data_IF_221358236940
#
_entry.id   IF_221358236940
#
_cell.length_a   1.000
_cell.length_b   1.000
_cell.length_c   1.000
_cell.angle_alpha   90.00
_cell.angle_beta   90.00
_cell.angle_gamma   90.00
#
_symmetry.space_group_name_H-M   'P 1'
#
loop_
_entity.id
_entity.type
_entity.pdbx_description
1 polymer ?
#
# COMPACT_ATOMS: atom_id res chain seq x y z
N UNK A 1 4.75 27.28 35.00
CA UNK A 1 5.16 26.11 34.42
C UNK A 1 5.16 25.89 33.14
N UNK A 2 5.94 25.50 32.53
CA UNK A 2 6.62 25.57 30.66
C UNK A 2 5.75 24.08 30.54
N UNK A 3 5.51 24.06 29.46
CA UNK A 3 4.88 22.73 29.14
C UNK A 3 6.04 22.30 27.90
N UNK A 4 6.87 21.08 28.38
CA UNK A 4 8.06 20.50 27.81
C UNK A 4 7.97 19.64 26.41
N UNK A 5 8.41 19.84 25.16
CA UNK A 5 7.96 19.27 24.02
C UNK A 5 9.54 18.51 23.50
N UNK A 6 9.28 17.41 23.22
CA UNK A 6 9.91 16.81 21.96
C UNK A 6 9.28 16.61 20.29
N UNK A 7 10.02 16.81 19.79
CA UNK A 7 10.10 16.04 18.36
C UNK A 7 10.84 14.87 17.79
N UNK A 8 10.31 13.78 17.57
CA UNK A 8 10.71 13.01 17.48
C UNK A 8 10.56 12.09 15.88
N UNK A 9 11.03 11.48 15.23
CA UNK A 9 10.87 10.15 14.48
C UNK A 9 10.66 9.25 15.07
N UNK A 10 9.49 8.16 15.16
CA UNK A 10 9.09 7.06 15.26
C UNK A 10 9.29 6.11 14.34
N UNK A 11 9.37 4.94 14.69
CA UNK A 11 9.25 3.56 14.19
C UNK A 11 8.82 3.22 12.93
N UNK A 12 8.16 3.99 12.98
CA UNK A 12 6.91 4.07 11.81
C UNK A 12 6.91 4.73 10.76
N UNK A 13 8.25 5.31 10.72
CA UNK A 13 8.62 6.89 9.72
C UNK A 13 8.24 8.21 9.93
N UNK A 14 6.92 8.02 11.15
CA UNK A 14 6.36 9.40 10.94
C UNK A 14 7.13 10.29 12.02
N UNK A 15 6.83 11.64 12.04
CA UNK A 15 7.44 12.78 12.67
C UNK A 15 5.97 13.33 14.00
N UNK A 16 6.20 13.41 15.14
CA UNK A 16 5.40 13.50 16.32
C UNK A 16 6.01 14.57 17.48
N UNK A 17 5.18 15.42 17.70
CA UNK A 17 5.44 16.09 19.04
C UNK A 17 4.46 15.62 19.70
N UNK A 18 5.69 15.45 20.57
CA UNK A 18 5.13 14.81 22.24
C UNK A 18 4.86 16.15 23.56
N UNK A 19 3.94 16.03 24.23
CA UNK A 19 3.84 17.21 25.19
C UNK A 19 3.90 16.52 26.42
N UNK A 20 4.73 17.02 27.83
CA UNK A 20 3.82 16.92 29.33
C UNK A 20 3.99 18.28 29.77
N UNK A 21 3.37 17.90 31.06
CA UNK A 21 3.27 19.63 32.05
C UNK A 21 4.11 19.49 32.66
N UNK A 22 4.29 18.33 33.30
CA UNK A 22 4.83 17.22 34.83
C UNK A 22 5.64 16.93 34.26
N UNK A 23 7.19 16.57 35.01
CA UNK A 23 8.25 15.82 34.61
C UNK A 23 7.71 14.38 35.03
N UNK A 24 6.80 14.33 35.76
CA UNK A 24 5.91 12.96 36.55
C UNK A 24 5.06 12.51 35.39
N UNK A 25 4.55 13.17 34.88
CA UNK A 25 3.41 12.92 33.70
C UNK A 25 4.29 12.12 32.73
N UNK A 26 3.69 11.35 31.79
CA UNK A 26 3.76 10.77 30.84
C UNK A 26 4.01 11.31 29.37
N UNK A 27 4.48 11.42 28.51
CA UNK A 27 4.32 11.93 27.10
C UNK A 27 3.29 11.76 26.51
N UNK A 28 2.38 12.62 25.86
CA UNK A 28 1.30 12.23 25.45
C UNK A 28 1.77 12.74 23.44
N UNK A 29 1.14 11.85 22.76
CA UNK A 29 1.37 12.58 21.18
C UNK A 29 0.40 13.99 21.16
N UNK A 30 0.70 15.40 21.10
CA UNK A 30 -0.33 16.20 20.81
C UNK A 30 -0.34 16.82 18.96
N UNK A 31 0.51 15.90 18.43
CA UNK A 31 0.74 16.65 16.80
C UNK A 31 1.75 15.63 16.63
N UNK A 32 1.00 15.49 15.42
CA UNK A 32 2.02 14.62 14.08
C UNK A 32 2.08 14.75 12.69
N UNK A 33 2.98 14.78 12.11
CA UNK A 33 2.95 15.50 10.55
C UNK A 33 1.75 14.07 9.43
N UNK A 34 1.88 12.97 10.08
CA UNK A 34 0.75 12.58 9.23
C UNK A 34 0.15 11.68 10.11
N UNK A 35 -1.23 12.28 9.65
CA UNK A 35 -2.75 11.36 10.39
C UNK A 35 -3.01 10.13 10.55
N UNK A 36 -2.70 9.57 8.97
CA UNK A 36 -3.37 8.01 8.41
C UNK A 36 -1.66 7.67 8.26
N UNK A 37 -1.87 6.91 8.98
CA UNK A 37 -0.35 6.36 9.26
C UNK A 37 -0.11 5.45 7.48
N UNK A 38 -1.25 4.46 6.93
CA UNK A 38 -1.08 4.60 6.04
C UNK A 38 -0.27 4.85 4.49
N UNK A 39 -0.59 6.32 5.27
CA UNK A 39 0.28 6.85 3.55
C UNK A 39 1.80 6.90 3.48
N UNK A 40 2.17 6.45 4.63
CA UNK A 40 3.75 6.39 4.79
C UNK A 40 3.92 4.87 4.21
N UNK A 41 5.02 4.95 3.29
CA UNK A 41 5.49 3.99 2.73
C UNK A 41 6.06 2.37 3.25
N UNK A 42 6.01 1.69 3.31
CA UNK A 42 6.59 0.07 3.57
C UNK A 42 6.29 0.06 5.28
N UNK A 43 4.84 0.74 5.58
CA UNK A 43 4.02 0.25 6.93
C UNK A 43 3.57 -0.91 7.02
N UNK A 44 3.28 -1.33 6.13
CA UNK A 44 2.91 -3.02 5.85
C UNK A 44 3.67 -3.33 4.87
N UNK A 45 4.00 -4.62 4.93
CA UNK A 45 4.84 -5.61 4.04
C UNK A 45 3.67 -5.98 3.01
N UNK A 46 4.97 -6.41 1.88
CA UNK A 46 4.33 -6.52 0.42
C UNK A 46 3.20 -8.05 0.47
N UNK A 47 2.80 -7.77 -0.38
CA UNK A 47 1.73 -8.44 -0.96
C UNK A 47 -0.07 -8.33 0.19
N UNK A 48 0.05 -7.16 0.71
CA UNK A 48 -0.64 -6.16 1.79
C UNK A 48 -1.17 -4.96 1.53
N UNK A 49 -2.10 -4.91 2.23
CA UNK A 49 -3.09 -3.63 2.26
C UNK A 49 -2.55 -3.08 3.52
N UNK A 50 -3.26 -1.74 3.60
CA UNK A 50 -3.16 -0.80 4.51
C UNK A 50 -4.45 -0.02 5.05
N UNK A 51 -5.26 0.21 5.96
CA UNK A 51 -6.37 0.58 6.14
C UNK A 51 -5.84 1.61 7.68
N UNK A 52 -6.77 2.69 7.76
CA UNK A 52 -6.90 3.08 9.02
C UNK A 52 -8.11 3.87 9.54
N UNK A 53 -8.41 3.75 10.86
CA UNK A 53 -9.25 3.57 11.60
C UNK A 53 -8.73 4.61 13.07
N UNK A 54 -9.24 6.09 13.15
CA UNK A 54 -8.71 6.71 13.72
C UNK A 54 -8.81 6.25 15.35
N UNK A 55 -9.49 5.66 15.99
CA UNK A 55 -9.68 5.03 17.26
C UNK A 55 -8.77 3.46 17.42
N UNK A 56 -8.75 2.52 15.96
CA UNK A 56 -8.28 1.37 16.50
C UNK A 56 -7.07 1.61 15.91
N UNK A 57 -6.38 2.31 14.82
CA UNK A 57 -4.88 2.83 14.37
C UNK A 57 -5.19 2.10 13.16
N UNK A 58 -3.66 2.29 12.75
CA UNK A 58 -3.43 0.88 11.43
C UNK A 58 -3.92 0.23 11.53
N UNK A 59 -4.19 -1.13 10.67
CA UNK A 59 -4.39 -2.11 10.60
C UNK A 59 -3.95 -2.92 8.86
N UNK A 60 -3.08 -3.83 8.75
CA UNK A 60 -2.83 -4.09 7.40
C UNK A 60 -3.58 -5.82 7.45
N UNK A 61 -3.55 -6.01 6.18
CA UNK A 61 -4.39 -7.05 5.86
C UNK A 61 -4.15 -7.51 4.66
N UNK A 62 -3.63 -8.83 3.96
CA UNK A 62 -3.25 -9.20 2.43
C UNK A 62 -4.49 -9.42 1.47
N UNK A 63 -3.44 -8.83 0.65
CA UNK A 63 -4.54 -9.06 -0.67
C UNK A 63 -5.23 -10.69 -0.48
N UNK A 64 -6.08 -10.51 -1.43
CA UNK A 64 -7.31 -12.15 -2.13
C UNK A 64 -5.93 -12.79 -2.04
N UNK A 65 -5.84 -14.17 -1.86
CA UNK A 65 -4.81 -14.82 -2.15
C UNK A 65 -3.83 -15.22 -1.97
N UNK A 66 -3.62 -14.61 -1.01
CA UNK A 66 -2.43 -13.94 0.20
C UNK A 66 -2.69 -14.24 1.07
N UNK A 67 -2.05 -14.99 2.19
CA UNK A 67 -2.21 -15.24 4.07
C UNK A 67 -0.91 -14.84 4.73
N UNK A 68 -1.42 -14.29 5.48
CA UNK A 68 0.05 -13.56 6.67
C UNK A 68 1.30 -14.79 6.68
N UNK A 69 2.50 -13.85 6.58
CA UNK A 69 4.06 -14.85 6.85
C UNK A 69 3.79 -14.93 8.48
N UNK A 70 3.93 -13.89 9.02
CA UNK A 70 4.20 -13.42 10.34
C UNK A 70 3.01 -13.10 11.63
N UNK A 71 2.51 -13.23 12.29
CA UNK A 71 1.27 -13.04 12.38
C UNK A 71 1.72 -11.65 13.73
N UNK A 72 2.50 -12.34 14.19
CA UNK A 72 3.41 -11.13 15.42
C UNK A 72 3.99 -9.91 15.05
N UNK A 73 4.32 -10.16 13.28
CA UNK A 73 4.99 -8.87 12.59
C UNK A 73 4.57 -8.60 11.40
N UNK A 74 3.49 -8.03 11.38
CA UNK A 74 3.00 -7.54 9.91
C UNK A 74 3.94 -6.91 8.41
N UNK A 75 4.99 -6.35 9.34
CA UNK A 75 6.26 -5.79 8.47
C UNK A 75 6.69 -6.78 7.54
N UNK A 76 6.62 -8.24 8.24
CA UNK A 76 6.92 -9.26 7.33
C UNK A 76 6.00 -9.18 5.96
N UNK A 77 4.72 -9.06 5.57
CA UNK A 77 3.79 -9.39 4.80
C UNK A 77 3.35 -10.25 4.52
N UNK A 78 2.86 -10.58 3.16
CA UNK A 78 1.84 -12.07 2.93
C UNK A 78 2.37 -12.55 2.17
N UNK A 79 2.34 -13.79 2.02
CA UNK A 79 2.57 -15.22 1.27
C UNK A 79 1.48 -15.60 0.14
N UNK A 80 1.71 -15.97 -0.81
CA UNK A 80 0.71 -16.45 -1.79
C UNK A 80 0.71 -17.70 -1.49
N UNK A 81 -1.04 -17.84 -1.69
CA UNK A 81 -1.63 -19.17 -1.46
C UNK A 81 -1.60 -19.93 -2.73
N UNK A 82 -1.06 -19.96 -3.66
CA UNK A 82 -1.07 -20.39 -5.03
C UNK A 82 0.71 -20.31 -5.64
N UNK A 83 0.54 -21.07 -6.35
CA UNK A 83 2.07 -21.17 -7.20
C UNK A 83 1.86 -20.15 -8.05
N UNK A 84 3.03 -19.42 -8.41
CA UNK A 84 3.34 -18.35 -9.66
C UNK A 84 3.92 -19.06 -10.36
N UNK A 85 3.39 -19.00 -11.64
CA UNK A 85 3.48 -19.68 -13.13
C UNK A 85 3.91 -18.64 -13.98
N UNK A 86 5.00 -18.28 -14.76
CA UNK A 86 5.31 -17.23 -16.07
C UNK A 86 4.96 -18.14 -17.07
N UNK A 87 3.80 -18.51 -17.24
CA UNK A 87 3.16 -19.31 -18.35
C UNK A 87 1.79 -18.43 -19.10
N UNK A 88 2.23 -17.74 -19.73
CA UNK A 88 1.15 -16.45 -19.85
C UNK A 88 -0.69 -17.58 -20.63
N UNK A 89 -0.63 -18.78 -20.92
CA UNK A 89 -1.37 -19.23 -21.57
C UNK A 89 -2.40 -19.60 -20.22
N UNK A 90 -1.54 -19.43 -18.80
CA UNK A 90 -2.16 -19.97 -17.70
C UNK A 90 -2.39 -19.00 -16.58
N UNK A 91 -1.60 -18.20 -16.33
CA UNK A 91 -1.33 -17.05 -15.47
C UNK A 91 -2.89 -16.27 -15.72
N UNK A 92 -3.42 -16.02 -14.97
CA UNK A 92 -4.66 -14.72 -14.74
C UNK A 92 -4.72 -13.92 -13.76
N UNK A 93 -5.60 -12.94 -13.53
CA UNK A 93 -5.68 -11.85 -12.53
C UNK A 93 -6.32 -11.58 -11.79
N UNK A 94 -6.47 -11.32 -10.74
CA UNK A 94 -7.69 -10.87 -9.91
C UNK A 94 -7.56 -9.59 -9.92
N UNK A 95 -9.09 -9.17 -10.39
CA UNK A 95 -9.77 -7.52 -10.05
C UNK A 95 -9.84 -7.64 -8.74
N UNK A 96 -8.86 -6.57 -8.23
CA UNK A 96 -9.33 -5.74 -6.99
C UNK A 96 -10.23 -4.14 -7.35
N UNK A 97 -11.00 -3.87 -7.06
CA UNK A 97 -11.75 -2.95 -7.22
C UNK A 97 -11.59 -1.67 -6.34
N UNK A 98 -11.10 -0.54 -5.83
CA UNK A 98 -10.85 0.48 -4.97
C UNK A 98 -9.51 0.11 -4.27
N UNK A 99 -8.76 -0.82 -4.68
CA UNK A 99 -6.93 -1.31 -4.26
C UNK A 99 -6.38 -0.27 -5.23
N UNK A 100 -5.28 0.38 -4.23
CA UNK A 100 -4.53 1.47 -5.14
C UNK A 100 -2.87 0.65 -4.78
N UNK A 101 -1.84 0.33 -5.26
CA UNK A 101 -0.98 0.05 -4.86
C UNK A 101 0.39 0.77 -5.31
N UNK A 102 0.69 1.80 -4.36
CA UNK A 102 1.71 2.54 -4.64
C UNK A 102 3.24 2.68 -5.15
N UNK A 103 3.56 2.92 -6.38
CA UNK A 103 5.11 2.56 -6.43
C UNK A 103 5.61 1.79 -6.99
N UNK A 104 6.84 1.06 -6.74
CA UNK A 104 7.44 0.13 -7.50
C UNK A 104 6.84 -0.55 -8.75
N UNK A 105 6.89 0.21 -9.54
CA UNK A 105 6.25 0.47 -11.24
C UNK A 105 7.76 -0.03 -12.00
N UNK A 106 7.27 -1.19 -12.89
CA UNK A 106 8.45 -1.50 -13.66
C UNK A 106 8.05 -0.39 -14.94
N UNK A 107 7.00 -0.30 -15.67
CA UNK A 107 6.16 0.29 -16.61
C UNK A 107 5.08 1.30 -16.65
N UNK A 108 5.21 2.27 -16.66
CA UNK A 108 4.44 3.67 -16.98
C UNK A 108 3.83 3.42 -18.24
N UNK A 109 2.67 3.32 -18.96
CA UNK A 109 2.06 3.59 -19.68
C UNK A 109 0.88 4.56 -19.70
N UNK A 110 0.99 6.22 -20.27
CA UNK A 110 -0.05 6.65 -20.31
C UNK A 110 -1.43 6.51 -21.54
N UNK A 111 -2.28 6.19 -21.66
CA UNK A 111 -3.54 6.30 -22.90
C UNK A 111 -3.10 4.81 -22.84
N UNK A 112 -3.05 3.55 -21.94
CA UNK A 112 -3.35 2.57 -22.44
C UNK A 112 -4.73 1.88 -22.34
N UNK A 113 -4.67 0.61 -23.18
CA UNK A 113 -5.68 0.13 -22.83
C UNK A 113 -5.32 -1.00 -21.56
N UNK A 114 -6.62 -1.96 -21.11
CA UNK A 114 -6.39 -3.00 -20.28
C UNK A 114 -5.75 -3.98 -20.73
N UNK A 115 -6.05 -4.49 -21.67
CA UNK A 115 -5.38 -5.55 -22.87
C UNK A 115 -4.04 -5.21 -22.97
N UNK A 116 -3.42 -4.27 -23.32
CA UNK A 116 -2.58 -3.85 -23.57
C UNK A 116 -1.36 -3.94 -22.11
N UNK A 117 -1.95 -3.17 -21.33
CA UNK A 117 -1.42 -3.48 -19.63
C UNK A 117 -1.17 -5.23 -18.78
N UNK A 118 -2.26 -5.50 -19.32
CA UNK A 118 -2.01 -6.65 -18.75
C UNK A 118 -1.44 -7.81 -20.16
N UNK A 119 -0.94 -7.87 -20.60
CA UNK A 119 -0.21 -8.33 -22.02
C UNK A 119 1.31 -7.83 -21.28
N UNK A 120 1.53 -6.54 -20.85
CA UNK A 120 2.64 -5.81 -20.36
C UNK A 120 3.52 -6.58 -19.26
N UNK A 121 2.77 -7.01 -18.56
CA UNK A 121 2.74 -7.86 -17.41
C UNK A 121 2.80 -9.17 -17.77
N UNK A 122 2.28 -10.06 -18.46
CA UNK A 122 2.13 -11.29 -18.69
C UNK A 122 3.57 -11.32 -19.61
N UNK A 123 3.87 -10.30 -19.96
CA UNK A 123 5.60 -10.42 -21.30
C UNK A 123 6.70 -10.65 -20.04
N UNK A 124 6.43 -10.27 -18.54
CA UNK A 124 7.33 -10.34 -18.10
C UNK A 124 7.45 -10.86 -16.85
N UNK A 125 8.16 -12.43 -16.61
CA UNK A 125 8.17 -13.05 -15.27
C UNK A 125 8.15 -12.52 -14.23
N UNK A 126 8.88 -11.25 -13.78
CA UNK A 126 9.16 -10.54 -12.46
C UNK A 126 7.37 -9.70 -12.70
N UNK A 127 7.01 -9.48 -12.92
CA UNK A 127 5.46 -8.75 -12.72
C UNK A 127 4.44 -9.27 -11.79
N UNK A 128 4.28 -9.04 -10.66
CA UNK A 128 3.47 -9.44 -9.83
C UNK A 128 2.25 -8.90 -10.27
N UNK A 129 1.68 -8.36 -10.96
CA UNK A 129 0.23 -7.44 -11.15
C UNK A 129 0.54 -6.09 -11.90
N UNK A 130 -0.69 -5.89 -12.05
CA UNK A 130 -0.65 -4.08 -12.62
C UNK A 130 -1.99 -3.40 -12.04
N UNK A 131 -1.80 -2.11 -11.78
CA UNK A 131 -2.44 -0.71 -11.60
C UNK A 131 -3.36 -0.53 -12.96
N UNK A 132 -4.57 -0.43 -13.14
CA UNK A 132 -5.19 0.30 -14.46
C UNK A 132 -6.17 1.12 -13.57
N UNK A 133 -5.84 2.69 -13.99
CA UNK A 133 -6.36 3.76 -13.36
C UNK A 133 -6.89 4.89 -14.48
N UNK A 134 -8.26 5.43 -14.03
CA UNK A 134 -8.70 6.23 -14.72
C UNK A 134 -8.30 7.34 -14.70
N UNK A 135 -7.94 8.37 -15.33
CA UNK A 135 -7.75 10.32 -14.99
C UNK A 135 -8.41 11.20 -15.80
N UNK A 136 -9.69 11.27 -14.87
CA UNK A 136 -10.32 12.26 -15.01
C UNK A 136 -10.16 13.54 -16.29
N UNK A 137 -8.85 14.27 -15.12
CA UNK A 137 -8.54 15.46 -15.75
C UNK A 137 -7.54 15.48 -17.36
N UNK A 138 -7.67 14.18 -17.47
CA UNK A 138 -6.99 13.52 -19.08
C UNK A 138 -7.71 13.02 -19.86
N UNK A 139 -8.60 12.05 -19.28
CA UNK A 139 -9.68 11.47 -19.70
C UNK A 139 -8.81 10.36 -20.35
N UNK A 140 -7.94 9.89 -20.27
CA UNK A 140 -7.31 8.50 -20.03
C UNK A 140 -7.02 7.68 -19.41
N UNK A 141 -6.79 6.25 -19.71
CA UNK A 141 -6.56 5.38 -18.47
C UNK A 141 -4.79 5.32 -18.96
N UNK A 142 -4.27 5.11 -17.17
CA UNK A 142 -2.67 4.72 -16.94
C UNK A 142 -2.77 3.18 -16.45
N UNK A 143 -1.48 2.48 -17.26
CA UNK A 143 -1.46 1.66 -16.95
C UNK A 143 0.08 1.30 -15.82
N UNK A 144 0.21 0.76 -14.80
CA UNK A 144 1.44 0.64 -13.76
C UNK A 144 1.66 -0.64 -13.80
N UNK A 145 2.47 -1.39 -14.45
CA UNK A 145 3.20 -2.77 -14.31
C UNK A 145 3.82 -3.14 -12.81
N UNK A 146 3.45 -3.91 -12.12
CA UNK A 146 4.23 -4.17 -10.62
C UNK A 146 5.04 -5.29 -10.22
N UNK A 147 6.19 -4.59 -9.63
CA UNK A 147 7.53 -5.68 -9.68
C UNK A 147 7.18 -6.21 -8.24
N UNK A 148 6.42 -5.22 -7.37
CA UNK A 148 6.01 -6.19 -5.99
C UNK A 148 4.73 -5.16 -5.56
N UNK A 149 3.85 -5.80 -5.25
CA UNK A 149 1.97 -5.31 -4.37
C UNK A 149 2.50 -4.64 -3.32
N UNK A 150 3.22 -3.49 -3.31
CA UNK A 150 3.13 -3.19 -1.87
C UNK A 150 2.81 -1.51 -1.94
N UNK A 151 2.94 -0.89 -0.30
CA UNK A 151 2.27 0.31 -0.33
C UNK A 151 0.62 0.43 -0.75
N UNK A 152 0.14 -0.93 -0.54
CA UNK A 152 -1.51 -1.24 -0.53
C UNK A 152 -2.38 -0.45 0.07
N UNK A 153 -3.17 0.19 -0.06
CA UNK A 153 -4.06 1.13 0.34
C UNK A 153 -5.85 0.66 -0.20
N UNK A 154 -6.49 -0.34 0.63
CA UNK A 154 -7.74 -0.11 -0.12
C UNK A 154 -8.64 1.08 0.61
N UNK A 155 -9.31 2.03 -0.33
CA UNK A 155 -10.20 2.97 -0.30
C UNK A 155 -11.18 2.95 -1.29
N UNK A 156 -12.48 2.93 -0.33
CA UNK A 156 -13.72 3.16 -1.67
C UNK A 156 -13.83 4.36 -2.39
N UNK A 157 -13.02 5.45 -2.55
CA UNK A 157 -13.07 5.95 -3.41
C UNK A 157 -12.25 6.47 -4.07
N UNK A 158 -11.25 5.30 -4.28
CA UNK A 158 -10.25 5.26 -5.31
C UNK A 158 -10.61 4.58 -6.47
N UNK A 159 -10.47 5.64 -7.72
CA UNK A 159 -11.25 5.11 -9.23
C UNK A 159 -10.07 4.37 -9.80
N UNK A 160 -9.76 3.02 -9.59
CA UNK A 160 -8.52 2.32 -9.88
C UNK A 160 -9.34 1.10 -9.90
N UNK A 161 -8.18 -0.05 -10.42
CA UNK A 161 -8.43 -1.43 -10.49
C UNK A 161 -7.25 -1.56 -10.41
N UNK A 162 -6.71 -2.93 -9.36
CA UNK A 162 -5.55 -3.86 -9.03
C UNK A 162 -6.35 -4.96 -9.61
N UNK A 163 -4.98 -5.39 -10.43
CA UNK A 163 -5.08 -6.97 -11.06
C UNK A 163 -3.74 -7.63 -10.80
N UNK A 164 -3.78 -8.94 -9.61
CA UNK A 164 -3.18 -9.55 -8.50
C UNK A 164 -2.93 -10.80 -8.69
#
# INVERSE_FOLDING_TARGET
MVMQRKLTMDYDGNVRVYSRKNMSENWYVSWQVISDTCIIHGVCGANSTCSYDPKKGKKCSCLPGYKVKNHSDFSSGCEPMFDFTCNRSESTFLKLNGFELYGYDKYFVQNSTYKNCESLCLQDCNCMGFQYKYEEGQNIFKCYTKLQLLNGRHSPSFVGTAHT
#
